data_IF_088417265528
#
_entry.id   IF_088417265528
#
_cell.length_a   1.000
_cell.length_b   1.000
_cell.length_c   1.000
_cell.angle_alpha   90.00
_cell.angle_beta   90.00
_cell.angle_gamma   90.00
#
_symmetry.space_group_name_H-M   'P 1'
#
loop_
_entity.id
_entity.type
_entity.pdbx_description
1 polymer ?
#
# COMPACT_ATOMS: atom_id res chain seq x y z
N UNK A 1 -6.16 -2.16 -22.33
CA UNK A 1 -5.12 -2.73 -21.51
C UNK A 1 -5.85 -3.90 -20.32
N UNK A 2 -4.57 -5.04 -19.79
CA UNK A 2 -5.34 -5.63 -19.16
C UNK A 2 -5.08 -5.02 -17.74
N UNK A 3 -6.09 -5.28 -16.92
CA UNK A 3 -6.41 -4.35 -15.76
C UNK A 3 -4.91 -5.28 -14.76
N UNK A 4 -4.83 -4.37 -13.42
CA UNK A 4 -3.96 -5.24 -12.43
C UNK A 4 -4.72 -5.74 -11.90
N UNK A 5 -4.16 -6.70 -10.97
CA UNK A 5 -4.94 -7.51 -9.88
C UNK A 5 -4.42 -7.44 -8.41
N UNK A 6 -4.88 -7.31 -7.69
CA UNK A 6 -4.63 -7.53 -6.31
C UNK A 6 -4.60 -8.98 -5.82
N UNK A 7 -5.33 -9.54 -6.11
CA UNK A 7 -5.37 -10.71 -5.66
C UNK A 7 -6.66 -11.74 -6.62
N UNK A 8 -5.84 -12.96 -6.93
CA UNK A 8 -6.67 -14.12 -8.03
C UNK A 8 -6.14 -15.18 -6.99
N UNK A 9 -7.55 -16.63 -7.20
CA UNK A 9 -7.48 -17.53 -6.11
C UNK A 9 -9.11 -18.05 -6.05
N UNK A 10 -8.67 -19.31 -6.10
CA UNK A 10 -10.33 -19.69 -5.44
C UNK A 10 -11.73 -19.38 -6.52
N UNK A 11 -11.35 -18.95 -7.84
CA UNK A 11 -12.42 -18.29 -8.98
C UNK A 11 -12.85 -16.99 -8.34
N UNK A 12 -12.09 -16.09 -7.31
CA UNK A 12 -12.26 -14.88 -6.99
C UNK A 12 -11.43 -14.16 -7.71
N UNK A 13 -11.53 -13.11 -8.65
CA UNK A 13 -10.69 -12.16 -8.99
C UNK A 13 -10.96 -10.84 -8.39
N UNK A 14 -9.96 -9.96 -7.74
CA UNK A 14 -9.93 -8.57 -7.50
C UNK A 14 -8.68 -7.53 -8.11
N UNK A 15 -9.62 -6.47 -8.79
CA UNK A 15 -8.85 -5.49 -9.72
C UNK A 15 -8.13 -4.81 -8.41
N UNK A 16 -7.04 -4.64 -8.68
CA UNK A 16 -5.94 -3.44 -7.58
C UNK A 16 -6.90 -2.11 -7.29
N UNK A 17 -7.08 -1.72 -8.39
CA UNK A 17 -7.63 -0.33 -8.09
C UNK A 17 -8.99 -0.18 -6.79
N UNK A 18 -10.15 -1.26 -7.06
CA UNK A 18 -11.06 -1.21 -6.34
C UNK A 18 -10.82 -1.67 -5.12
N UNK A 19 -9.88 -2.33 -5.09
CA UNK A 19 -9.16 -2.73 -3.20
C UNK A 19 -8.56 -1.61 -3.15
N UNK A 20 -7.63 -1.18 -3.32
CA UNK A 20 -6.48 0.23 -3.13
C UNK A 20 -7.36 1.08 -2.52
N UNK A 21 -8.69 1.54 -3.09
CA UNK A 21 -9.81 2.59 -2.56
C UNK A 21 -10.80 2.63 -1.33
N UNK A 22 -10.85 0.52 -1.89
CA UNK A 22 -11.78 0.29 -0.50
C UNK A 22 -11.17 0.16 0.98
N UNK A 23 -9.70 -0.17 0.83
CA UNK A 23 -8.51 -0.54 1.91
C UNK A 23 -8.54 1.32 2.06
N UNK A 24 -7.92 2.43 1.15
CA UNK A 24 -8.06 3.57 1.63
C UNK A 24 -9.40 4.53 1.98
N UNK A 25 -10.06 3.90 1.50
CA UNK A 25 -11.81 4.54 2.14
C UNK A 25 -12.16 3.96 3.39
N UNK A 26 -11.53 2.17 4.05
CA UNK A 26 -12.01 2.04 5.40
C UNK A 26 -10.83 2.64 6.06
N UNK A 27 -9.48 2.51 5.76
CA UNK A 27 -8.49 3.30 6.79
C UNK A 27 -9.19 4.29 7.36
N UNK A 28 -9.65 5.52 6.13
CA UNK A 28 -9.61 6.52 6.36
C UNK A 28 -11.07 6.68 7.48
N UNK A 29 -12.01 5.88 7.18
CA UNK A 29 -13.39 5.60 8.28
C UNK A 29 -12.96 5.48 9.64
N UNK A 30 -11.81 4.07 9.98
CA UNK A 30 -11.73 3.93 10.73
C UNK A 30 -10.40 4.73 11.91
N UNK A 31 -10.02 5.64 11.42
CA UNK A 31 -9.23 6.76 11.97
C UNK A 31 -10.00 7.93 11.64
N UNK A 32 -10.99 8.25 11.88
CA UNK A 32 -12.31 9.20 11.95
C UNK A 32 -11.81 9.67 13.22
N UNK A 33 -11.54 8.99 14.46
CA UNK A 33 -11.46 9.45 15.48
C UNK A 33 -10.32 10.06 15.92
N UNK A 34 -9.35 10.42 15.39
CA UNK A 34 -8.16 10.52 15.50
C UNK A 34 -7.77 12.21 14.67
N UNK A 35 -6.74 12.96 15.00
CA UNK A 35 -6.01 13.72 14.54
C UNK A 35 -6.01 13.71 12.84
N UNK A 36 -6.39 14.82 12.24
CA UNK A 36 -6.37 14.73 10.51
C UNK A 36 -5.19 14.40 10.29
N UNK A 37 -3.68 14.34 10.68
CA UNK A 37 -2.51 14.00 10.27
C UNK A 37 -2.69 11.96 10.22
N UNK A 38 -3.32 11.53 11.46
CA UNK A 38 -3.11 10.24 11.75
C UNK A 38 -4.43 9.67 10.14
N UNK A 39 -5.32 10.52 10.43
CA UNK A 39 -6.70 10.40 9.40
C UNK A 39 -5.92 10.11 7.57
N UNK A 40 -5.32 11.19 7.55
CA UNK A 40 -4.60 11.39 6.24
C UNK A 40 -3.76 10.15 6.05
N UNK A 41 -2.91 9.78 7.12
CA UNK A 41 -1.55 9.05 6.84
C UNK A 41 -2.51 7.73 6.83
N UNK A 42 -3.63 7.30 7.29
CA UNK A 42 -4.15 5.79 7.10
C UNK A 42 -5.10 5.63 5.64
N UNK A 43 -5.52 6.83 5.34
CA UNK A 43 -5.99 7.20 3.63
C UNK A 43 -4.33 6.59 2.51
N UNK A 44 -3.42 7.47 3.30
CA UNK A 44 -1.85 7.12 2.31
C UNK A 44 -1.95 5.92 2.14
N UNK A 45 -1.70 5.21 2.99
CA UNK A 45 -1.49 3.86 3.88
C UNK A 45 -2.68 3.41 2.68
N UNK A 46 -3.29 3.20 3.21
CA UNK A 46 -4.37 2.33 2.21
C UNK A 46 -4.64 2.24 0.61
N UNK A 47 -4.58 3.01 0.56
CA UNK A 47 -4.25 4.01 -1.64
C UNK A 47 -2.91 3.32 -1.54
N UNK A 48 -1.75 3.31 -1.23
CA UNK A 48 -0.47 2.52 -1.63
C UNK A 48 -0.19 1.53 -0.95
N UNK A 49 -0.61 0.98 -0.27
CA UNK A 49 0.18 -0.57 0.81
C UNK A 49 0.70 -1.73 -0.47
N UNK A 50 -0.13 -1.43 -1.24
CA UNK A 50 -0.18 -3.01 -2.17
C UNK A 50 0.14 -2.57 -3.68
N UNK A 51 0.28 -1.24 -4.39
CA UNK A 51 1.05 -1.01 -5.40
C UNK A 51 1.88 -2.10 -5.83
N UNK A 52 3.42 -2.02 -5.29
CA UNK A 52 4.25 -3.22 -5.15
C UNK A 52 3.54 -4.55 -6.12
N UNK A 53 2.65 -4.87 -5.57
CA UNK A 53 1.80 -6.19 -6.54
C UNK A 53 1.71 -6.10 -8.13
N UNK A 54 2.11 -4.46 -8.64
CA UNK A 54 1.95 -4.56 -9.99
C UNK A 54 2.81 -4.27 -10.65
N UNK A 55 4.01 -4.71 -10.12
CA UNK A 55 5.78 -5.97 -10.60
C UNK A 55 5.24 -7.24 -11.08
N UNK A 56 5.89 -7.28 -12.64
CA UNK A 56 5.72 -7.99 -13.55
C UNK A 56 5.87 -9.71 -12.62
N UNK A 57 6.46 -10.12 -11.48
CA UNK A 57 6.41 -11.13 -11.29
C UNK A 57 5.65 -11.68 -10.35
N UNK A 58 4.73 -10.55 -9.55
CA UNK A 58 3.29 -11.08 -9.03
C UNK A 58 2.23 -10.95 -10.07
N UNK A 59 1.95 -10.16 -11.22
CA UNK A 59 0.84 -10.30 -11.93
C UNK A 59 1.11 -11.33 -12.72
N UNK A 60 2.20 -11.69 -13.31
CA UNK A 60 2.62 -13.32 -13.93
C UNK A 60 1.84 -14.11 -13.05
N UNK A 61 2.33 -14.17 -11.88
CA UNK A 61 2.24 -15.21 -11.21
C UNK A 61 0.71 -15.48 -10.43
N UNK A 62 -0.14 -14.57 -10.49
CA UNK A 62 -1.63 -14.27 -10.42
C UNK A 62 -2.39 -14.82 -12.17
N UNK A 63 -1.67 -14.61 -12.87
CA UNK A 63 -2.41 -15.02 -13.91
C UNK A 63 -2.16 -16.43 -14.64
N UNK A 64 -0.64 -16.83 -13.78
CA UNK A 64 -0.61 -18.16 -14.14
C UNK A 64 -0.86 -19.16 -13.19
N UNK A 65 -1.06 -19.08 -11.57
CA UNK A 65 -1.27 -19.69 -10.97
C UNK A 65 -3.15 -19.11 -10.06
N UNK A 66 -3.22 -20.31 -9.36
CA UNK A 66 -4.57 -20.43 -8.52
C UNK A 66 -3.93 -19.88 -7.15
N UNK A 67 -2.74 -20.81 -7.25
CA UNK A 67 -2.59 -20.20 -5.65
C UNK A 67 -1.44 -19.16 -5.30
N UNK A 68 -2.36 -18.37 -4.43
CA UNK A 68 -1.99 -17.00 -4.10
C UNK A 68 -0.74 -16.67 -4.18
N UNK A 69 0.09 -16.07 -5.19
CA UNK A 69 1.21 -15.42 -5.00
C UNK A 69 1.51 -14.58 -5.07
N UNK A 70 0.47 -13.91 -3.95
CA UNK A 70 0.23 -12.03 -3.47
C UNK A 70 1.58 -11.71 -2.13
N UNK A 71 1.74 -12.89 -1.56
CA UNK A 71 2.18 -12.83 -0.43
C UNK A 71 3.29 -12.10 0.48
N UNK A 72 4.65 -12.83 -0.51
CA UNK A 72 5.63 -12.21 -0.09
C UNK A 72 6.66 -11.07 -0.57
N UNK A 73 6.62 -10.16 0.56
CA UNK A 73 7.30 -8.69 -0.02
C UNK A 73 7.05 -7.49 -0.50
N UNK A 74 5.96 -8.01 -1.28
CA UNK A 74 5.35 -6.67 -2.03
C UNK A 74 5.56 -4.81 -1.09
N UNK A 75 5.51 -5.52 -0.03
CA UNK A 75 5.49 -4.59 0.91
C UNK A 75 6.48 -3.63 0.94
N UNK A 76 7.76 -4.11 0.64
CA UNK A 76 9.32 -3.30 0.01
C UNK A 76 8.87 -2.80 -0.97
N UNK A 77 8.34 -3.28 -2.02
CA UNK A 77 8.29 -2.44 -2.96
C UNK A 77 6.81 -1.85 -3.29
N UNK A 78 6.16 -1.76 -2.49
CA UNK A 78 5.21 -0.66 -2.07
C UNK A 78 5.72 0.47 -1.52
N UNK A 79 6.75 0.12 -0.43
CA UNK A 79 7.13 1.43 0.25
C UNK A 79 8.27 2.02 -0.55
N UNK A 80 9.05 1.64 -1.27
CA UNK A 80 10.01 2.30 -2.36
C UNK A 80 9.12 3.19 -3.25
N UNK A 81 8.06 2.33 -3.89
CA UNK A 81 7.17 3.21 -5.11
C UNK A 81 6.42 4.48 -4.12
N UNK A 82 6.12 4.03 -3.08
CA UNK A 82 4.97 5.16 -2.34
C UNK A 82 6.00 6.00 -1.82
N UNK A 83 7.39 6.23 -1.47
CA UNK A 83 8.55 7.01 -1.08
C UNK A 83 8.88 7.86 -1.91
N UNK A 84 8.49 7.37 -3.32
CA UNK A 84 8.65 8.63 -4.09
C UNK A 84 7.22 9.51 -4.47
N UNK A 85 6.06 8.71 -4.38
CA UNK A 85 4.40 9.30 -4.23
C UNK A 85 4.85 10.48 -3.14
N UNK A 86 5.19 9.89 -1.98
CA UNK A 86 4.61 10.46 -0.79
C UNK A 86 5.97 11.66 -1.06
N UNK A 87 7.03 11.44 -1.39
CA UNK A 87 8.21 12.60 -1.49
C UNK A 87 7.69 13.69 -2.28
N UNK A 88 6.97 13.51 -3.31
CA UNK A 88 6.53 14.57 -4.08
C UNK A 88 5.43 14.88 -4.41
N UNK A 89 4.45 14.87 -2.57
CA UNK A 89 3.41 15.75 -2.10
C UNK A 89 3.93 17.20 -1.54
N UNK A 90 2.99 18.09 -2.22
CA UNK A 90 2.85 19.07 -1.67
C UNK A 90 3.26 19.59 -0.95
N UNK A 91 3.91 20.89 0.11
CA UNK A 91 4.58 20.97 1.88
C UNK A 91 3.43 20.81 2.66
N UNK A 92 1.96 21.34 1.91
CA UNK A 92 0.49 21.60 3.04
C UNK A 92 0.66 19.92 3.12
N UNK A 93 0.76 18.83 2.76
CA UNK A 93 0.41 17.61 3.37
C UNK A 93 1.68 17.85 4.46
N UNK A 94 1.22 17.27 5.89
CA UNK A 94 2.20 16.92 6.81
C UNK A 94 3.21 15.88 6.51
N UNK A 95 4.06 16.30 6.65
CA UNK A 95 5.52 15.06 6.67
C UNK A 95 5.44 13.97 7.74
N UNK A 96 4.54 13.94 8.82
CA UNK A 96 4.36 13.36 9.93
C UNK A 96 3.41 12.31 9.21
N UNK A 97 2.08 12.76 8.09
CA UNK A 97 1.37 11.71 7.76
C UNK A 97 1.99 10.41 6.61
N UNK A 98 2.69 11.46 6.16
CA UNK A 98 3.63 10.81 5.17
C UNK A 98 4.72 9.68 6.03
N UNK A 99 5.15 10.06 6.72
CA UNK A 99 6.15 9.28 7.63
C UNK A 99 5.54 7.95 8.17
N UNK A 100 4.50 8.20 8.58
CA UNK A 100 2.96 7.02 9.40
C UNK A 100 2.83 6.40 8.45
N UNK A 101 2.36 6.72 6.81
CA UNK A 101 1.86 6.19 5.88
C UNK A 101 3.00 5.41 5.54
N UNK A 102 3.95 5.74 5.03
CA UNK A 102 5.19 4.66 4.70
C UNK A 102 5.33 3.45 6.10
N UNK A 103 5.47 4.11 6.78
CA UNK A 103 5.93 3.13 8.22
C UNK A 103 4.78 1.87 8.09
N UNK A 104 3.19 2.32 7.79
CA UNK A 104 2.48 1.30 7.74
C UNK A 104 2.10 0.20 6.51
N UNK A 105 2.67 0.73 5.42
CA UNK A 105 3.24 0.34 4.47
C UNK A 105 4.25 -0.78 4.72
N UNK A 106 5.14 -0.59 4.68
CA UNK A 106 6.41 -1.51 5.17
C UNK A 106 5.91 -2.59 5.99
N UNK A 107 5.52 -2.25 7.26
CA UNK A 107 4.88 -3.23 8.30
C UNK A 107 3.47 -3.72 8.57
N UNK A 108 2.56 -3.97 7.45
CA UNK A 108 1.61 -4.37 7.03
C UNK A 108 1.39 -5.55 7.23
N UNK A 109 2.44 -6.20 6.95
CA UNK A 109 2.61 -7.99 7.00
C UNK A 109 3.34 -8.35 8.52
N UNK A 110 3.24 -7.32 9.70
CA UNK A 110 3.18 -8.01 10.73
C UNK A 110 3.92 -9.27 11.03
N UNK A 111 2.55 -10.00 10.88
CA UNK A 111 2.49 -11.33 11.33
C UNK A 111 3.18 -12.31 10.42
N UNK A 112 3.95 -11.95 9.41
CA UNK A 112 4.94 -12.73 8.81
C UNK A 112 6.62 -12.51 8.98
N UNK A 113 6.47 -11.56 10.55
CA UNK A 113 7.91 -11.68 10.72
C UNK A 113 8.27 -10.59 10.87
N UNK A 114 9.87 -10.19 10.85
CA UNK A 114 10.61 -9.13 10.77
C UNK A 114 10.77 -9.33 9.08
N UNK A 115 10.85 -7.64 8.29
CA UNK A 115 10.22 -7.15 6.85
C UNK A 115 12.23 -7.82 6.18
N UNK A 116 12.98 -8.10 6.82
CA UNK A 116 14.48 -8.28 6.64
C UNK A 116 14.24 -9.24 6.62
N UNK A 117 13.71 -10.95 7.06
CA UNK A 117 13.34 -11.73 6.73
C UNK A 117 12.88 -11.71 5.73
N UNK A 118 11.60 -11.00 5.71
CA UNK A 118 10.85 -11.21 4.13
C UNK A 118 11.47 -10.72 2.85
N UNK A 119 12.96 -9.90 2.85
CA UNK A 119 13.64 -9.57 2.22
C UNK A 119 14.31 -11.28 1.87
N UNK A 120 15.00 -11.63 2.80
CA UNK A 120 15.23 -13.45 2.40
C UNK A 120 14.58 -14.64 1.83
N UNK A 121 13.42 -14.11 2.12
CA UNK A 121 12.44 -15.13 1.50
C UNK A 121 12.11 -14.52 -0.12
N UNK A 122 11.60 -13.18 -0.13
CA UNK A 122 12.00 -12.45 -1.78
C UNK A 122 12.93 -13.15 -2.90
N UNK A 123 14.29 -13.19 -2.20
CA UNK A 123 15.49 -13.37 -2.58
C UNK A 123 15.63 -15.47 -2.87
N UNK A 124 15.21 -15.59 -2.21
CA UNK A 124 15.08 -17.32 -2.72
C UNK A 124 13.67 -17.58 -3.71
N UNK A 125 12.95 -16.42 -3.50
CA UNK A 125 11.74 -16.66 -4.68
C UNK A 125 12.33 -16.28 -5.86
N UNK A 126 13.04 -15.08 -5.95
CA UNK A 126 13.81 -14.56 -7.21
C UNK A 126 14.91 -15.46 -7.73
N UNK A 127 15.47 -16.14 -7.21
CA UNK A 127 16.35 -17.21 -7.91
C UNK A 127 15.67 -18.62 -7.78
N UNK A 128 14.62 -19.07 -7.75
CA UNK A 128 13.72 -19.79 -8.19
C UNK A 128 12.71 -19.59 -9.47
N UNK A 129 12.68 -18.23 -9.72
CA UNK A 129 11.67 -17.79 -10.83
C UNK A 129 12.29 -17.79 -12.16
N UNK A 130 12.19 -18.49 -13.01
CA UNK A 130 12.89 -18.12 -14.40
C UNK A 130 12.20 -16.80 -15.08
N UNK A 131 11.27 -16.50 -14.80
CA UNK A 131 10.71 -15.22 -15.34
C UNK A 131 11.31 -13.84 -14.52
N UNK A 132 12.71 -13.02 -15.51
CA UNK A 132 13.34 -11.71 -15.17
C UNK A 132 11.49 -11.00 -14.25
N UNK A 133 12.11 -10.93 -12.76
CA UNK A 133 11.10 -9.91 -11.99
C UNK A 133 11.85 -8.21 -12.47
N UNK A 134 10.52 -7.76 -12.93
CA UNK A 134 11.18 -6.34 -13.70
C UNK A 134 10.00 -5.67 -13.63
N UNK A 135 10.22 -4.15 -13.29
CA UNK A 135 9.02 -3.34 -13.24
C UNK A 135 9.07 -2.29 -14.67
N UNK A 136 8.16 -2.06 -16.32
CA UNK A 136 8.06 -2.31 -16.83
C UNK A 136 7.91 -0.90 -17.37
N UNK A 137 7.79 -0.08 -18.15
CA UNK A 137 7.57 1.37 -18.69
C UNK A 137 5.96 1.25 -19.04
N UNK A 138 5.64 -0.46 -19.46
CA UNK A 138 4.23 -0.77 -19.40
C UNK A 138 3.36 -1.05 -17.69
N UNK A 139 4.10 -1.72 -17.23
CA UNK A 139 3.51 -1.46 -15.67
C UNK A 139 3.36 -0.29 -14.84
N UNK A 140 4.54 0.34 -15.08
CA UNK A 140 4.30 2.08 -14.60
C UNK A 140 3.34 2.64 -15.03
N UNK A 141 2.45 2.72 -16.18
CA UNK A 141 1.61 3.29 -17.29
C UNK A 141 0.18 2.99 -16.36
N UNK A 142 0.38 1.10 -16.29
CA UNK A 142 -0.87 0.79 -15.82
C UNK A 142 -0.90 1.21 -14.14
N UNK A 143 -0.06 0.93 -13.35
CA UNK A 143 -0.02 1.32 -12.18
C UNK A 143 -0.54 2.82 -12.08
N UNK A 144 -0.25 3.57 -13.10
CA UNK A 144 -0.50 5.04 -12.99
C UNK A 144 -2.49 5.35 -13.09
N UNK A 145 -2.65 4.53 -13.94
CA UNK A 145 -4.26 4.45 -14.44
C UNK A 145 -4.97 3.43 -12.57
N UNK A 146 -4.36 2.48 -12.59
CA UNK A 146 -4.57 2.28 -11.45
C UNK A 146 -4.89 2.74 -10.26
N UNK A 147 -4.54 3.55 -9.84
CA UNK A 147 -3.95 4.58 -8.84
C UNK A 147 -5.28 5.65 -8.71
N UNK A 148 -5.25 6.32 -10.52
CA UNK A 148 -6.17 7.23 -10.59
C UNK A 148 -7.66 7.04 -10.74
N UNK A 149 -7.71 5.72 -11.26
CA UNK A 149 -8.91 5.00 -11.09
C UNK A 149 -9.51 4.58 -9.52
N UNK A 150 -8.41 4.27 -8.45
CA UNK A 150 -8.62 4.00 -6.98
C UNK A 150 -9.05 5.59 -6.42
N UNK A 151 -8.47 6.70 -7.23
CA UNK A 151 -8.86 8.04 -6.50
C UNK A 151 -9.98 8.59 -6.84
N UNK A 152 -10.46 7.85 -8.22
CA UNK A 152 -12.00 8.33 -8.83
C UNK A 152 -12.88 7.78 -8.15
N UNK A 153 -12.57 6.19 -7.38
CA UNK A 153 -13.57 5.20 -6.83
C UNK A 153 -13.66 5.97 -5.34
N UNK A 154 -12.86 6.91 -4.82
CA UNK A 154 -12.82 7.76 -3.93
C UNK A 154 -13.56 8.75 -3.69
N UNK A 155 -13.86 9.81 -4.54
CA UNK A 155 -14.36 10.80 -5.08
C UNK A 155 -15.88 10.44 -5.06
N UNK A 156 -16.34 9.32 -5.67
CA UNK A 156 -17.46 8.96 -5.67
C UNK A 156 -18.38 8.82 -3.55
N UNK A 157 -17.39 8.39 -2.77
CA UNK A 157 -17.48 7.97 -1.30
C UNK A 157 -18.44 9.36 -0.87
N UNK A 158 -17.61 10.63 -1.49
CA UNK A 158 -18.16 12.23 -0.35
C UNK A 158 -17.72 12.40 0.73
N UNK A 159 -16.57 11.21 1.25
CA UNK A 159 -16.13 11.22 2.55
C UNK A 159 -15.42 11.88 2.76
N UNK A 160 -14.07 11.97 2.18
CA UNK A 160 -12.64 12.64 2.09
C UNK A 160 -12.78 14.00 0.93
N UNK A 161 -11.79 15.39 1.87
CA UNK A 161 -11.91 16.61 1.14
C UNK A 161 -11.27 16.33 -0.16
N UNK A 162 -12.09 17.02 -0.71
CA UNK A 162 -11.82 17.00 -2.35
C UNK A 162 -10.37 17.32 -3.06
N UNK A 163 -10.16 18.19 -2.11
CA UNK A 163 -8.53 19.08 -2.37
C UNK A 163 -7.40 17.75 -1.76
N UNK A 164 -8.07 16.65 -1.25
CA UNK A 164 -6.80 16.20 -0.93
C UNK A 164 -6.80 14.98 -1.69
N UNK A 165 -8.09 14.77 -2.38
CA UNK A 165 -7.72 13.76 -3.55
C UNK A 165 -7.42 14.60 -4.79
N UNK A 166 -7.89 15.61 -4.86
CA UNK A 166 -7.13 16.52 -6.24
C UNK A 166 -5.46 16.56 -6.56
N UNK A 167 -4.77 16.77 -4.99
CA UNK A 167 -3.62 16.65 -4.59
C UNK A 167 -3.02 15.43 -4.98
N UNK A 168 -3.78 14.19 -4.46
CA UNK A 168 -3.02 12.87 -4.55
C UNK A 168 -3.31 12.61 -6.24
N UNK A 169 -4.01 12.99 -6.95
CA UNK A 169 -4.17 12.39 -8.32
C UNK A 169 -3.39 14.07 -9.48
N UNK A 170 -2.83 15.15 -8.61
CA UNK A 170 -1.83 15.58 -9.59
C UNK A 170 -0.71 15.19 -8.88
N UNK A 171 -0.20 14.70 -8.02
CA UNK A 171 1.25 14.11 -7.68
C UNK A 171 1.41 12.54 -8.55
N UNK A 172 -0.05 11.39 -8.44
CA UNK A 172 0.18 10.61 -8.94
C UNK A 172 0.78 10.54 -10.87
N UNK A 173 -0.19 11.68 -11.32
CA UNK A 173 0.13 12.22 -12.51
C UNK A 173 1.40 12.41 -13.14
N UNK A 174 2.15 13.31 -11.71
CA UNK A 174 3.43 13.77 -12.32
C UNK A 174 4.31 13.20 -11.99
N UNK A 175 4.79 11.67 -11.64
CA UNK A 175 5.62 10.84 -11.04
C UNK A 175 6.07 10.54 -11.76
N UNK A 176 7.86 10.74 -12.16
CA UNK A 176 8.50 10.22 -12.47
C UNK A 176 8.61 8.60 -12.69
N UNK A 177 7.65 7.63 -13.30
CA UNK A 177 7.99 6.19 -13.52
C UNK A 177 9.28 5.39 -13.78
N UNK A 178 9.34 6.43 -14.71
CA UNK A 178 11.01 5.95 -15.48
C UNK A 178 11.93 5.79 -13.99
N UNK A 179 12.58 6.78 -13.52
CA UNK A 179 13.48 6.70 -12.19
C UNK A 179 12.75 5.59 -11.26
N UNK A 180 11.21 5.41 -10.74
CA UNK A 180 11.02 4.75 -10.32
C UNK A 180 11.35 2.91 -10.39
N UNK A 181 11.13 3.15 -12.20
CA UNK A 181 11.48 1.49 -12.54
C UNK A 181 13.08 1.28 -13.22
N UNK A 182 13.67 2.51 -12.68
CA UNK A 182 15.37 1.77 -12.54
C UNK A 182 15.73 1.67 -11.33
N UNK A 183 15.46 2.47 -10.16
CA UNK A 183 15.52 2.01 -8.90
C UNK A 183 14.94 0.62 -8.27
N UNK A 184 13.85 0.09 -8.62
CA UNK A 184 12.99 -1.10 -8.43
C UNK A 184 14.36 -2.00 -9.29
N UNK A 185 14.27 -1.62 -10.52
CA UNK A 185 14.86 -2.60 -11.81
C UNK A 185 16.59 -3.31 -10.84
N UNK A 186 17.56 -1.81 -10.79
CA UNK A 186 18.44 -2.28 -9.77
C UNK A 186 18.43 -2.60 -8.57
N UNK A 187 17.55 -2.60 -8.02
CA UNK A 187 17.26 -3.64 -6.63
C UNK A 187 16.78 -4.93 -6.99
N UNK A 188 16.29 -5.37 -7.66
CA UNK A 188 16.06 -6.90 -8.67
C UNK A 188 17.18 -7.43 -8.68
N UNK A 189 17.97 -6.48 -9.82
CA UNK A 189 19.17 -7.18 -10.22
C UNK A 189 20.58 -7.61 -9.29
N UNK A 190 20.25 -6.70 -8.02
CA UNK A 190 21.72 -6.99 -7.49
C UNK A 190 22.01 -7.95 -6.58
N UNK A 191 21.16 -8.56 -6.66
CA UNK A 191 21.14 -10.09 -5.73
C UNK A 191 20.85 -10.38 -4.29
N UNK A 192 21.07 -11.32 -3.55
CA UNK A 192 20.25 -11.04 -2.53
C UNK A 192 21.07 -10.67 -1.22
N UNK A 193 22.06 -10.65 -1.21
CA UNK A 193 22.93 -9.83 -0.17
C UNK A 193 23.09 -7.93 -0.14
N UNK A 194 22.95 -8.08 -2.25
CA UNK A 194 22.47 -6.39 -2.39
C UNK A 194 21.30 -5.96 -2.39
N UNK A 195 20.55 -7.02 -2.43
CA UNK A 195 19.13 -6.24 -2.26
C UNK A 195 18.78 -6.37 -0.85
N UNK A 196 19.21 -6.90 0.08
CA UNK A 196 19.48 -6.51 1.68
C UNK A 196 19.42 -5.61 1.94
N UNK A 197 21.56 -5.34 1.28
CA UNK A 197 22.23 -4.37 2.00
C UNK A 197 21.30 -2.54 1.19
N UNK A 198 20.89 -2.82 -0.30
CA UNK A 198 20.31 -1.96 -0.67
C UNK A 198 18.64 -1.75 -0.49
N UNK A 199 18.16 -2.53 -0.56
CA UNK A 199 16.64 -2.47 0.28
C UNK A 199 17.11 -1.46 1.96
N UNK A 200 18.00 -2.04 2.50
CA UNK A 200 17.94 -0.69 3.75
C UNK A 200 18.62 0.44 3.62
N UNK A 201 19.66 0.61 2.50
CA UNK A 201 19.92 1.84 2.40
C UNK A 201 18.63 2.45 1.85
N UNK A 202 18.09 2.07 1.09
CA UNK A 202 17.00 2.85 -0.12
C UNK A 202 15.74 3.22 1.19
N UNK A 203 15.81 2.08 2.23
CA UNK A 203 14.67 2.67 3.44
C UNK A 203 15.64 3.53 4.42
N UNK A 204 16.92 3.38 4.97
CA UNK A 204 17.30 4.57 4.95
C UNK A 204 17.36 6.03 4.85
N UNK A 205 17.74 6.08 3.16
CA UNK A 205 17.66 6.90 2.65
C UNK A 205 16.14 7.54 2.19
N UNK A 206 15.65 6.50 2.59
CA UNK A 206 13.82 7.48 2.20
C UNK A 206 13.14 7.58 3.69
N UNK A 207 14.23 6.95 4.68
CA UNK A 207 13.91 7.82 6.45
C UNK A 207 14.49 8.42 7.00
N UNK A 208 15.83 9.10 5.83
CA UNK A 208 16.64 10.46 6.56
C UNK A 208 15.63 11.58 6.52
N UNK A 209 14.54 12.06 5.69
CA UNK A 209 13.76 12.99 6.25
C UNK A 209 13.08 13.29 7.50
N UNK A 210 12.55 11.99 7.36
CA UNK A 210 11.71 11.19 8.93
C UNK A 210 12.60 11.22 10.22
N UNK A 211 13.86 10.89 10.03
CA UNK A 211 14.72 10.23 11.02
C UNK A 211 14.64 10.64 12.53
N UNK A 212 14.52 12.39 12.64
CA UNK A 212 14.57 12.97 13.43
C UNK A 212 13.04 12.60 14.21
N UNK A 213 11.96 12.49 13.28
CA UNK A 213 10.63 12.20 13.77
C UNK A 213 10.59 10.66 14.48
N UNK A 214 11.15 9.48 13.95
CA UNK A 214 10.71 8.65 14.14
C UNK A 214 11.69 8.10 15.28
N UNK A 215 12.19 8.86 16.29
CA UNK A 215 13.13 9.12 17.97
C UNK A 215 12.23 9.63 18.47
N UNK A 216 10.73 10.19 17.94
CA UNK A 216 10.02 10.78 18.78
C UNK A 216 8.78 9.71 19.31
N UNK A 217 8.42 9.50 20.57
CA UNK A 217 7.32 8.37 21.00
C UNK A 217 5.85 8.20 20.50
N UNK A 218 5.83 9.88 20.13
CA UNK A 218 4.32 9.94 19.55
C UNK A 218 4.54 9.43 18.53
N UNK A 219 5.44 9.85 17.36
CA UNK A 219 5.94 9.21 16.04
C UNK A 219 5.35 7.71 15.73
N UNK A 220 5.88 6.70 16.68
CA UNK A 220 6.35 5.70 16.72
C UNK A 220 4.47 5.27 17.18
N UNK A 221 4.36 5.75 18.08
CA UNK A 221 2.56 5.40 18.60
C UNK A 221 1.84 5.75 17.39
N UNK A 222 2.19 6.57 17.12
CA UNK A 222 1.22 7.04 15.81
C UNK A 222 1.21 6.63 14.55
N UNK A 223 2.37 5.95 14.33
CA UNK A 223 2.71 4.44 13.02
C UNK A 223 2.56 3.29 13.38
N UNK A 224 2.70 2.92 14.30
CA UNK A 224 2.09 1.77 14.84
C UNK A 224 -0.24 1.31 14.53
N UNK A 225 -0.02 3.22 15.25
CA UNK A 225 -1.49 2.91 15.08
C UNK A 225 -2.31 2.78 13.55
N UNK A 226 -1.41 3.29 12.62
CA UNK A 226 -1.79 3.67 11.39
C UNK A 226 -1.65 2.13 10.62
N UNK A 227 -0.76 1.74 10.97
CA UNK A 227 -0.23 0.51 10.56
C UNK A 227 -1.66 -0.65 10.93
N UNK A 228 -1.96 -0.31 12.35
CA UNK A 228 -3.04 -1.38 12.71
C UNK A 228 -4.31 -1.15 12.02
N UNK A 229 -4.59 0.36 12.04
CA UNK A 229 -5.99 0.25 10.87
C UNK A 229 -5.39 0.24 9.61
N UNK A 230 -4.21 -0.02 8.90
CA UNK A 230 -4.25 -0.36 7.95
C UNK A 230 -4.92 -1.34 7.00
N UNK A 231 -3.76 -2.45 8.36
CA UNK A 231 -4.48 -4.04 8.68
C UNK A 231 -5.73 -4.29 8.60
N UNK A 232 -6.39 -3.49 9.86
CA UNK A 232 -8.10 -3.94 10.14
C UNK A 232 -8.58 -3.51 8.38
N UNK A 233 -8.62 -2.66 7.87
CA UNK A 233 -8.66 -2.02 6.53
C UNK A 233 -8.50 -3.15 5.39
N UNK A 234 -7.70 -3.63 5.19
CA UNK A 234 -6.89 -4.82 4.29
C UNK A 234 -7.84 -6.16 4.47
N UNK A 235 -7.83 -6.74 5.53
CA UNK A 235 -8.34 -7.27 6.15
C UNK A 235 -10.39 -7.70 5.84
N UNK A 236 -10.76 -6.65 6.83
CA UNK A 236 -11.99 -6.41 6.29
C UNK A 236 -11.96 -6.61 4.61
N UNK A 237 -11.50 -5.78 3.64
CA UNK A 237 -11.99 -5.93 2.47
C UNK A 237 -11.45 -6.84 1.82
N UNK A 238 -10.80 -7.70 1.94
CA UNK A 238 -10.57 -8.90 1.40
C UNK A 238 -11.26 -10.13 1.88
N UNK A 239 -11.83 -9.81 3.28
CA UNK A 239 -13.21 -10.54 3.49
C UNK A 239 -13.84 -10.70 3.23
N UNK A 240 -14.36 -9.32 2.98
CA UNK A 240 -15.60 -8.65 1.83
C UNK A 240 -15.75 -9.51 0.23
N UNK A 241 -14.72 -9.66 -0.16
CA UNK A 241 -14.65 -9.88 -1.55
C UNK A 241 -14.09 -11.03 -1.96
N UNK A 242 -13.39 -12.01 -0.91
CA UNK A 242 -12.53 -13.15 -0.80
C UNK A 242 -13.36 -14.33 -0.26
N UNK A 243 -13.89 -14.22 0.94
CA UNK A 243 -14.53 -15.35 1.58
C UNK A 243 -15.96 -15.70 1.57
N UNK A 244 -16.03 -16.96 1.03
CA UNK A 244 -17.66 -17.80 0.90
C UNK A 244 -18.01 -17.86 2.02
N UNK A 245 -17.38 -17.70 3.54
CA UNK A 245 -17.43 -17.32 4.99
C UNK A 245 -17.01 -16.37 5.53
N UNK A 246 -17.71 -15.75 6.06
CA UNK A 246 -17.16 -14.73 7.19
C UNK A 246 -16.41 -15.14 7.98
N UNK A 247 -15.16 -14.80 8.46
CA UNK A 247 -14.65 -15.50 9.43
C UNK A 247 -15.15 -14.38 10.80
N UNK A 248 -15.00 -14.96 12.45
CA UNK A 248 -15.70 -14.12 13.42
C UNK A 248 -14.75 -12.48 13.27
N UNK A 249 -13.45 -12.64 12.96
CA UNK A 249 -12.78 -11.13 13.34
C UNK A 249 -13.52 -10.06 12.17
N UNK A 250 -14.22 -10.85 10.99
CA UNK A 250 -14.60 -10.07 9.45
C UNK A 250 -15.83 -9.45 10.32
N UNK A 251 -16.50 -10.44 10.93
CA UNK A 251 -18.18 -9.73 11.33
C UNK A 251 -17.83 -8.96 12.64
N UNK A 252 -16.38 -8.66 13.22
CA UNK A 252 -16.43 -7.97 14.43
C UNK A 252 -16.30 -6.63 13.72
N UNK A 253 -15.38 -6.63 12.44
CA UNK A 253 -14.93 -5.06 11.96
C UNK A 253 -15.64 -5.10 11.29
N UNK A 254 -16.65 -5.43 10.44
CA UNK A 254 -18.45 -4.86 9.84
C UNK A 254 -19.21 -4.36 10.89
N UNK A 255 -19.11 -4.67 11.92
CA UNK A 255 -20.43 -4.54 13.03
C UNK A 255 -19.47 -2.79 13.63
N UNK A 256 -17.84 -2.89 13.55
CA UNK A 256 -17.34 -1.53 14.02
C UNK A 256 -17.07 -0.42 12.91
N UNK A 257 -16.89 -1.11 11.51
CA UNK A 257 -17.05 0.11 10.60
C UNK A 257 -18.35 0.47 10.11
N UNK A 258 -19.60 0.03 10.44
CA UNK A 258 -20.73 0.37 9.97
C UNK A 258 -21.38 0.90 11.00
N UNK A 259 -20.78 0.96 12.80
CA UNK A 259 -21.27 2.10 13.64
C UNK A 259 -20.20 3.21 12.94
N UNK A 260 -18.80 2.96 12.80
CA UNK A 260 -17.89 3.99 12.53
C UNK A 260 -19.20 5.30 11.23
N UNK A 261 -19.41 4.45 10.58
CA UNK A 261 -20.12 5.06 9.02
C UNK A 261 -21.38 6.01 9.14
N UNK A 262 -22.34 5.14 10.72
CA UNK A 262 -23.05 6.36 11.06
C UNK A 262 -23.23 7.79 11.75
N UNK A 263 -21.59 7.23 12.27
CA UNK A 263 -21.16 8.21 13.30
C UNK A 263 -20.40 9.77 11.89
N UNK A 264 -20.06 9.11 10.82
CA UNK A 264 -19.16 10.14 9.96
C UNK A 264 -20.41 10.81 8.68
N UNK A 265 -21.47 10.56 8.39
CA UNK A 265 -22.39 10.77 7.56
C UNK A 265 -23.88 11.14 8.41
N UNK A 266 -23.02 11.65 10.03
CA UNK A 266 -24.31 12.78 10.18
C UNK A 266 -23.54 14.28 9.77
N UNK A 267 -24.55 14.72 9.63
CA UNK A 267 -23.80 16.79 9.95
C UNK A 267 -23.42 16.94 11.33
N UNK A 268 -22.51 17.76 11.54
CA UNK A 268 -22.10 18.44 12.84
C UNK A 268 -23.45 19.05 13.34
#
# INVERSE_FOLDING_TARGET
>A
MSRLLSYRGEGVEELLASHLAEVGYHAYVLASKREATVRLAALLAGLLHDIGKALDMYQDCMLKTEKGCSYLAHEIFSAIMSAEILGNLPEDIPLEARCYALQAILFHHQALGNPLNRIGELAKRLARQKTRATFSGKRAKQLTAELLEAVSLLEQRQAIPQNILETIRATVQNIDWNRVAVNINSLLEAGIATITRLAQQQLEEARKPFKKLLEETKTIFSSKLVTGVLIMADIYTAGRRRAKEKQPLHKHLEKYIKHLHTQCTRPP
#
